data_IF_212454168020
#
_entry.id   IF_212454168020
#
_cell.length_a   1.000
_cell.length_b   1.000
_cell.length_c   1.000
_cell.angle_alpha   90.00
_cell.angle_beta   90.00
_cell.angle_gamma   90.00
#
_symmetry.space_group_name_H-M   'P 1'
#
loop_
_entity.id
_entity.type
_entity.pdbx_description
1 polymer ?
#
# COMPACT_ATOMS: atom_id res chain seq x y z
N UNK A 1 13.41 -43.65 -23.87
CA UNK A 1 13.97 -41.82 -24.41
C UNK A 1 13.10 -41.08 -23.46
N UNK A 2 13.12 -40.12 -22.83
CA UNK A 2 13.13 -38.59 -22.58
C UNK A 2 13.77 -38.05 -21.40
N UNK A 3 14.49 -36.86 -21.66
CA UNK A 3 15.23 -36.17 -20.95
C UNK A 3 14.54 -35.04 -19.54
N UNK A 4 15.14 -34.98 -18.84
CA UNK A 4 15.29 -33.89 -18.01
C UNK A 4 14.32 -32.23 -17.93
N UNK A 5 13.41 -32.04 -16.84
CA UNK A 5 13.94 -30.74 -16.04
C UNK A 5 13.90 -30.26 -14.72
N UNK A 6 15.39 -30.13 -14.34
CA UNK A 6 15.52 -29.62 -12.58
C UNK A 6 14.74 -28.89 -12.50
N UNK A 7 14.99 -28.67 -11.45
CA UNK A 7 14.28 -27.09 -10.50
C UNK A 7 15.98 -27.17 -9.68
N UNK A 8 15.51 -25.52 -9.22
CA UNK A 8 16.66 -24.57 -8.28
C UNK A 8 17.61 -24.29 -9.20
N UNK A 9 18.24 -23.05 -8.63
CA UNK A 9 17.63 -22.25 -6.81
C UNK A 9 17.54 -21.15 -6.54
N UNK A 10 17.16 -20.51 -5.29
CA UNK A 10 17.25 -20.62 -3.92
C UNK A 10 19.28 -20.40 -3.59
N UNK A 11 19.40 -18.82 -3.46
CA UNK A 11 20.40 -18.38 -2.99
C UNK A 11 20.96 -19.61 -2.08
N UNK A 12 22.45 -19.47 -1.51
CA UNK A 12 23.07 -20.90 -0.98
C UNK A 12 23.33 -20.03 0.59
N UNK A 13 23.11 -21.14 1.43
CA UNK A 13 23.63 -20.78 3.16
C UNK A 13 25.05 -20.34 3.04
N UNK A 14 25.26 -20.60 4.50
CA UNK A 14 26.92 -20.57 5.03
C UNK A 14 26.36 -21.59 6.68
N UNK A 15 26.58 -22.94 6.40
CA UNK A 15 26.90 -23.26 7.76
C UNK A 15 28.68 -23.43 8.10
N UNK A 16 28.92 -23.24 9.44
CA UNK A 16 30.55 -23.55 9.02
C UNK A 16 30.55 -23.85 10.86
N UNK A 17 31.01 -25.26 10.99
CA UNK A 17 31.09 -26.42 12.15
C UNK A 17 31.92 -26.02 13.20
N UNK A 18 31.54 -26.09 14.34
CA UNK A 18 31.95 -26.37 15.27
C UNK A 18 32.99 -27.21 16.10
N UNK A 19 34.49 -27.30 16.44
CA UNK A 19 34.92 -26.86 18.03
C UNK A 19 36.12 -27.57 17.93
N UNK A 20 36.89 -28.17 19.41
CA UNK A 20 37.02 -26.73 20.77
C UNK A 20 38.98 -27.23 20.74
N UNK A 21 39.17 -25.75 21.55
CA UNK A 21 39.85 -25.96 22.52
C UNK A 21 41.88 -25.13 22.41
N UNK A 22 42.34 -24.60 23.08
CA UNK A 22 42.53 -24.11 24.60
C UNK A 22 43.70 -23.31 24.79
N UNK A 23 43.63 -22.36 25.50
CA UNK A 23 43.94 -21.26 25.94
C UNK A 23 45.64 -20.60 25.85
N UNK A 24 45.96 -19.66 26.10
CA UNK A 24 46.86 -18.63 27.58
C UNK A 24 46.49 -17.01 27.22
N UNK A 25 46.81 -16.33 28.09
CA UNK A 25 46.40 -15.32 28.67
C UNK A 25 46.96 -14.30 28.33
N UNK A 26 47.47 -12.87 27.53
CA UNK A 26 47.94 -11.94 27.15
C UNK A 26 47.56 -10.68 27.56
N UNK A 27 47.74 -9.84 28.51
CA UNK A 27 47.53 -7.94 28.35
C UNK A 27 46.87 -7.58 27.58
N UNK A 28 45.55 -6.92 27.60
CA UNK A 28 45.20 -5.83 26.96
C UNK A 28 45.88 -4.54 26.61
N UNK A 29 45.64 -4.40 25.01
CA UNK A 29 46.28 -2.99 24.20
C UNK A 29 45.30 -2.21 24.24
N UNK A 30 45.51 -1.15 25.16
CA UNK A 30 44.47 -0.21 24.69
C UNK A 30 44.42 0.52 23.66
N UNK A 31 44.03 -0.23 22.47
CA UNK A 31 43.89 0.37 21.18
C UNK A 31 42.84 2.00 21.39
N UNK A 32 43.20 3.27 21.18
CA UNK A 32 42.19 4.14 21.41
C UNK A 32 41.47 4.30 19.79
N UNK A 33 40.32 3.80 19.87
CA UNK A 33 38.98 4.24 18.85
C UNK A 33 39.15 5.23 18.43
N UNK A 34 39.89 5.97 17.45
CA UNK A 34 39.30 7.05 16.86
C UNK A 34 37.88 6.98 16.18
N UNK A 35 36.90 7.25 17.63
CA UNK A 35 35.92 7.81 17.18
C UNK A 35 36.05 9.17 16.17
N UNK A 36 35.99 8.85 14.85
CA UNK A 36 35.84 9.72 13.97
C UNK A 36 34.04 9.75 14.10
N UNK A 37 33.75 11.00 14.64
CA UNK A 37 31.79 11.32 14.98
C UNK A 37 31.53 11.96 13.40
N UNK A 38 30.55 10.89 12.86
CA UNK A 38 30.03 10.89 11.51
C UNK A 38 29.22 12.38 11.95
N UNK A 39 29.52 13.14 10.74
CA UNK A 39 28.47 14.33 11.10
C UNK A 39 26.80 13.81 11.08
N UNK A 40 25.97 13.64 11.84
CA UNK A 40 24.59 13.69 11.86
C UNK A 40 23.86 14.55 10.83
N UNK A 41 24.10 14.39 9.66
CA UNK A 41 23.58 15.02 8.26
C UNK A 41 22.13 14.98 8.60
N UNK A 42 20.89 15.48 9.35
CA UNK A 42 19.43 15.09 9.28
C UNK A 42 19.11 15.24 7.99
N UNK A 43 19.58 14.18 7.32
CA UNK A 43 18.88 13.73 5.34
C UNK A 43 17.28 13.69 5.44
N UNK A 44 17.10 15.01 5.45
CA UNK A 44 15.86 15.26 4.63
C UNK A 44 15.32 14.45 3.49
N UNK A 45 14.19 13.71 3.99
CA UNK A 45 13.77 12.51 2.85
C UNK A 45 14.03 13.32 1.75
N UNK A 46 13.84 12.62 0.58
CA UNK A 46 13.68 13.16 -0.59
C UNK A 46 12.04 13.22 -1.24
N UNK A 47 12.08 14.61 -1.84
CA UNK A 47 10.39 15.03 -1.85
C UNK A 47 10.21 14.73 -3.63
N UNK A 48 11.72 14.69 -4.50
CA UNK A 48 11.39 13.88 -5.86
C UNK A 48 11.73 12.66 -5.89
N UNK A 49 12.33 11.86 -7.35
CA UNK A 49 12.39 10.74 -7.14
C UNK A 49 14.29 10.83 -7.42
N UNK A 50 14.36 10.17 -6.20
CA UNK A 50 15.79 10.22 -6.37
C UNK A 50 16.72 9.20 -7.21
N UNK A 51 15.84 8.69 -8.50
CA UNK A 51 16.20 7.67 -9.40
C UNK A 51 15.70 8.62 -10.74
N UNK A 52 15.44 9.66 -10.49
CA UNK A 52 14.85 10.55 -11.86
C UNK A 52 16.78 11.11 -12.80
N UNK A 53 17.93 11.47 -12.50
CA UNK A 53 18.69 11.36 -12.60
C UNK A 53 19.80 10.53 -14.02
N UNK A 54 18.79 8.91 -13.50
CA UNK A 54 19.78 8.03 -13.81
C UNK A 54 19.20 7.45 -15.38
N UNK A 55 19.86 8.58 -16.24
CA UNK A 55 19.56 8.35 -18.08
C UNK A 55 20.16 7.79 -18.46
N UNK A 56 21.62 7.38 -18.49
CA UNK A 56 22.83 6.89 -19.07
C UNK A 56 22.43 4.93 -18.20
N UNK A 57 21.56 4.56 -19.26
CA UNK A 57 21.37 2.94 -18.44
C UNK A 57 22.69 2.03 -19.52
N UNK A 58 23.59 1.49 -18.93
CA UNK A 58 24.19 0.75 -20.14
C UNK A 58 23.62 -0.14 -21.37
N UNK A 59 23.96 -0.09 -22.29
CA UNK A 59 23.35 -1.42 -23.30
C UNK A 59 23.67 -2.80 -22.60
N UNK A 60 24.73 -3.06 -22.20
CA UNK A 60 25.39 -3.96 -21.36
C UNK A 60 24.34 -4.99 -20.73
N UNK A 61 23.69 -4.28 -19.87
CA UNK A 61 22.59 -4.93 -18.79
C UNK A 61 21.52 -6.09 -19.78
N UNK A 62 20.98 -6.82 -18.95
CA UNK A 62 19.49 -7.30 -19.99
C UNK A 62 18.67 -6.68 -19.83
N UNK A 63 17.88 -6.76 -20.99
CA UNK A 63 16.87 -6.34 -21.66
C UNK A 63 15.64 -5.51 -20.30
N UNK A 64 15.37 -6.61 -19.67
CA UNK A 64 14.81 -6.87 -18.06
C UNK A 64 15.04 -5.79 -17.33
N UNK A 65 16.47 -5.75 -17.13
CA UNK A 65 17.06 -4.91 -16.23
C UNK A 65 17.32 -3.68 -16.53
N UNK A 66 16.98 -3.37 -17.96
CA UNK A 66 17.07 -1.83 -18.25
C UNK A 66 15.73 -1.37 -18.17
N UNK A 67 14.96 -2.12 -18.82
CA UNK A 67 13.34 -1.48 -18.87
C UNK A 67 13.01 -1.21 -17.17
N UNK A 68 13.51 -1.98 -16.02
CA UNK A 68 13.28 -1.72 -14.38
C UNK A 68 13.50 -0.06 -14.35
N UNK A 69 14.93 -0.14 -14.83
CA UNK A 69 15.78 0.88 -14.56
C UNK A 69 15.18 2.25 -15.54
N UNK A 70 14.47 2.27 -16.10
CA UNK A 70 14.05 3.34 -17.04
C UNK A 70 12.55 3.13 -16.11
N UNK A 71 11.86 2.35 -15.74
CA UNK A 71 10.60 2.71 -15.10
C UNK A 71 10.92 3.66 -14.13
N UNK A 72 11.95 2.96 -13.15
CA UNK A 72 12.38 3.44 -11.57
C UNK A 72 13.04 5.29 -12.11
N UNK A 73 13.28 5.46 -13.16
CA UNK A 73 14.06 6.75 -13.34
C UNK A 73 12.44 7.46 -13.59
N UNK A 74 11.77 7.10 -14.44
CA UNK A 74 10.89 7.97 -14.55
C UNK A 74 8.86 8.12 -13.57
N UNK A 75 9.70 7.15 -12.44
CA UNK A 75 8.36 7.16 -11.27
C UNK A 75 8.32 7.98 -10.65
N UNK A 76 6.86 8.41 -10.35
CA UNK A 76 6.02 9.60 -9.55
C UNK A 76 7.18 9.29 -8.34
N UNK A 77 7.92 9.95 -7.23
CA UNK A 77 8.09 9.35 -6.12
C UNK A 77 6.70 9.48 -5.42
N UNK A 78 7.42 7.96 -4.17
CA UNK A 78 6.43 7.29 -3.04
C UNK A 78 6.70 7.88 -2.06
N UNK A 79 5.59 8.78 -1.37
CA UNK A 79 6.35 9.61 0.07
C UNK A 79 6.53 7.85 0.96
N UNK A 80 7.07 8.08 1.70
CA UNK A 80 7.08 7.15 2.71
C UNK A 80 5.49 6.93 3.68
N UNK A 81 5.42 5.54 4.20
CA UNK A 81 3.79 5.57 4.58
C UNK A 81 3.71 6.30 5.62
N UNK A 82 2.67 7.01 5.91
CA UNK A 82 2.13 7.37 6.69
C UNK A 82 1.99 6.89 8.18
N UNK A 83 2.01 7.10 8.94
CA UNK A 83 2.11 6.40 10.27
C UNK A 83 1.16 6.82 11.19
N UNK A 84 0.82 7.83 11.19
CA UNK A 84 -0.22 9.06 11.98
C UNK A 84 -1.56 8.39 11.35
N UNK A 85 -2.28 8.43 12.39
CA UNK A 85 -3.98 8.51 12.29
C UNK A 85 -4.32 9.64 11.87
N UNK A 86 -5.50 9.36 11.10
CA UNK A 86 -6.15 10.83 10.69
C UNK A 86 -7.59 11.00 11.70
N UNK A 87 -7.66 12.20 11.85
CA UNK A 87 -8.97 12.14 12.70
C UNK A 87 -9.99 13.40 12.60
N UNK A 88 -10.06 13.84 11.52
CA UNK A 88 -10.93 14.47 10.59
C UNK A 88 -12.53 14.17 10.76
N UNK A 89 -13.24 15.50 10.57
CA UNK A 89 -14.47 15.50 10.22
C UNK A 89 -15.02 14.66 8.98
N UNK A 90 -13.98 15.10 8.11
CA UNK A 90 -14.42 14.37 6.39
C UNK A 90 -13.80 13.19 6.35
N UNK A 91 -13.05 12.22 7.53
CA UNK A 91 -13.28 11.11 7.47
C UNK A 91 -13.91 10.37 8.32
N UNK A 92 -14.57 11.24 9.40
CA UNK A 92 -15.74 10.52 10.12
C UNK A 92 -16.83 10.33 8.95
N UNK A 93 -17.08 11.36 8.06
CA UNK A 93 -18.10 11.78 7.22
C UNK A 93 -18.30 10.22 5.98
N UNK A 94 -17.20 10.06 5.46
CA UNK A 94 -16.60 9.09 4.57
C UNK A 94 -17.22 7.79 5.29
N UNK A 95 -16.52 7.24 6.42
CA UNK A 95 -16.82 6.47 7.18
C UNK A 95 -18.28 6.45 7.81
N UNK A 96 -19.16 7.33 7.93
CA UNK A 96 -20.47 7.43 8.17
C UNK A 96 -21.30 6.68 6.45
N UNK A 97 -21.15 7.16 5.98
CA UNK A 97 -21.65 7.15 4.35
C UNK A 97 -21.35 5.34 4.00
N UNK A 98 -19.45 5.14 3.63
CA UNK A 98 -19.74 3.60 3.97
C UNK A 98 -20.19 2.81 5.10
N UNK A 99 -20.76 3.47 6.15
CA UNK A 99 -21.73 1.98 7.46
C UNK A 99 -23.08 2.94 6.70
N UNK A 100 -23.83 3.47 6.60
CA UNK A 100 -24.85 3.28 5.68
C UNK A 100 -25.16 2.29 4.66
N UNK A 101 -24.53 2.18 4.13
CA UNK A 101 -24.57 0.72 3.28
C UNK A 101 -25.00 -0.11 3.51
N UNK A 102 -24.17 -0.76 4.71
CA UNK A 102 -24.89 -1.70 5.85
C UNK A 102 -25.94 -1.53 6.16
N UNK A 103 -26.21 -0.55 6.87
CA UNK A 103 -27.58 -0.61 7.12
C UNK A 103 -28.46 -0.35 6.49
N UNK A 104 -28.52 0.16 5.30
CA UNK A 104 -29.56 -0.06 4.47
C UNK A 104 -29.60 -0.71 3.42
N UNK A 105 -29.33 -2.33 3.95
CA UNK A 105 -29.38 -3.36 3.30
C UNK A 105 -28.60 -3.47 1.95
N UNK A 106 -27.48 -2.44 1.21
CA UNK A 106 -27.46 -2.57 -0.01
C UNK A 106 -26.79 -4.06 0.13
N UNK A 107 -26.84 -4.80 -1.18
CA UNK A 107 -26.17 -5.86 -2.09
C UNK A 107 -25.57 -5.49 -3.23
N UNK A 108 -24.32 -6.17 -3.18
CA UNK A 108 -23.53 -6.14 -3.95
C UNK A 108 -23.65 -6.20 -6.12
N UNK A 109 -23.24 -5.23 -6.87
CA UNK A 109 -23.33 -5.73 -7.96
C UNK A 109 -22.44 -4.73 -8.36
N UNK A 110 -21.35 -4.96 -9.11
CA UNK A 110 -19.83 -4.01 -10.00
C UNK A 110 -21.13 -4.02 -10.98
N UNK A 111 -21.92 -3.60 -11.63
CA UNK A 111 -22.46 -2.94 -12.46
C UNK A 111 -23.53 -1.68 -12.19
N UNK A 112 -23.57 -1.90 -10.54
CA UNK A 112 -25.00 -0.93 -10.34
C UNK A 112 -23.95 0.46 -9.32
N UNK A 113 -25.19 1.23 -9.28
CA UNK A 113 -24.74 2.54 -8.29
C UNK A 113 -24.17 3.79 -9.33
N UNK A 114 -23.79 4.58 -8.50
CA UNK A 114 -22.91 6.03 -8.71
C UNK A 114 -22.62 6.63 -8.12
N UNK A 115 -21.55 7.68 -8.12
CA UNK A 115 -21.67 8.79 -7.32
C UNK A 115 -22.32 9.36 -6.59
N UNK A 116 -23.53 9.19 -7.07
CA UNK A 116 -25.26 9.41 -6.08
C UNK A 116 -25.18 8.45 -5.18
N UNK A 117 -25.07 7.11 -5.46
CA UNK A 117 -24.89 6.30 -4.14
C UNK A 117 -25.68 5.07 -5.10
N UNK A 118 -26.56 4.05 -4.05
CA UNK A 118 -26.71 2.28 -5.06
C UNK A 118 -27.82 3.06 -5.85
N UNK A 119 -27.90 2.14 -6.59
CA UNK A 119 -28.85 2.10 -7.75
C UNK A 119 -29.92 0.82 -7.46
N UNK A 120 -30.94 1.06 -7.09
CA UNK A 120 -32.02 0.04 -7.06
C UNK A 120 -31.85 -0.68 -5.87
N UNK A 121 -31.29 -0.44 -4.88
CA UNK A 121 -30.47 -1.15 -3.55
C UNK A 121 -29.02 -2.08 -3.97
N UNK A 122 -28.31 -1.58 -4.88
CA UNK A 122 -26.96 -2.39 -5.25
C UNK A 122 -26.01 -1.52 -5.23
N UNK A 123 -25.09 -1.69 -5.66
CA UNK A 123 -23.98 -1.11 -5.77
C UNK A 123 -22.94 -2.25 -5.83
N UNK A 124 -21.22 -1.37 -6.42
CA UNK A 124 -20.14 -2.20 -6.83
C UNK A 124 -19.14 -1.40 -6.22
N UNK A 125 -18.04 -2.13 -6.03
CA UNK A 125 -17.11 -1.52 -4.54
C UNK A 125 -16.30 -0.53 -5.57
N UNK A 126 -15.96 -0.33 -6.33
CA UNK A 126 -15.39 0.74 -6.94
C UNK A 126 -16.47 1.82 -6.92
N UNK A 127 -17.76 2.09 -7.37
CA UNK A 127 -18.61 3.07 -7.27
C UNK A 127 -19.17 3.17 -5.84
N UNK A 128 -19.18 2.26 -4.37
CA UNK A 128 -19.16 2.69 -3.29
C UNK A 128 -18.02 3.63 -2.87
N UNK A 129 -16.64 3.59 -3.18
CA UNK A 129 -15.76 4.67 -2.99
C UNK A 129 -16.22 5.81 -3.87
N UNK A 130 -16.57 5.87 -4.96
CA UNK A 130 -16.49 6.66 -5.74
C UNK A 130 -17.54 7.67 -4.84
N UNK A 131 -19.21 7.21 -4.52
CA UNK A 131 -20.06 7.58 -4.27
C UNK A 131 -19.39 8.31 -2.83
N UNK A 132 -18.61 7.19 -1.81
CA UNK A 132 -18.78 8.24 -0.23
C UNK A 132 -17.71 9.20 -0.18
N UNK A 133 -16.68 9.06 -1.16
CA UNK A 133 -15.86 10.34 -1.37
C UNK A 133 -16.74 11.35 -1.97
N UNK A 134 -17.06 11.47 -3.05
CA UNK A 134 -17.94 12.34 -3.73
C UNK A 134 -18.65 13.01 -2.44
N UNK A 135 -19.77 11.88 -1.55
CA UNK A 135 -20.07 12.78 -0.06
C UNK A 135 -19.56 14.39 0.28
N UNK A 136 -17.74 14.10 0.04
CA UNK A 136 -17.05 15.14 0.84
C UNK A 136 -16.35 16.29 -0.47
N UNK A 137 -16.65 15.47 -1.60
CA UNK A 137 -16.53 16.82 -2.76
C UNK A 137 -15.33 16.14 -3.45
N UNK A 138 -14.90 14.87 -2.96
CA UNK A 138 -13.56 14.13 -3.83
C UNK A 138 -14.26 13.69 -4.79
N UNK A 139 -13.69 13.38 -6.16
CA UNK A 139 -13.88 12.48 -7.46
C UNK A 139 -12.38 11.52 -7.22
N UNK A 140 -13.01 10.30 -6.94
CA UNK A 140 -12.59 9.27 -7.31
C UNK A 140 -12.72 8.55 -8.72
N UNK A 141 -11.75 8.18 -9.54
CA UNK A 141 -11.49 7.50 -10.91
C UNK A 141 -12.40 6.30 -10.86
N UNK A 142 -12.86 5.51 -11.65
CA UNK A 142 -13.67 4.52 -11.87
C UNK A 142 -13.51 3.11 -11.52
N UNK A 143 -11.94 2.96 -11.49
CA UNK A 143 -11.48 1.64 -12.13
C UNK A 143 -10.91 1.54 -10.59
N UNK A 144 -10.54 0.64 -10.46
CA UNK A 144 -9.47 0.16 -9.28
C UNK A 144 -8.24 -0.11 -9.05
N UNK A 145 -7.93 0.18 -10.42
CA UNK A 145 -6.65 0.16 -11.25
C UNK A 145 -5.92 1.49 -10.90
N UNK A 146 -7.14 2.60 -11.29
CA UNK A 146 -6.87 3.86 -11.21
C UNK A 146 -6.78 4.20 -9.51
N UNK A 147 -8.07 3.70 -8.80
CA UNK A 147 -8.14 4.62 -7.40
C UNK A 147 -6.77 4.40 -6.87
N UNK A 148 -6.15 3.03 -6.90
CA UNK A 148 -5.02 2.91 -5.75
C UNK A 148 -3.64 3.48 -6.30
N UNK A 149 -3.63 4.02 -7.22
CA UNK A 149 -2.84 5.39 -7.40
C UNK A 149 -3.01 6.71 -6.50
N UNK A 150 -4.52 6.86 -6.05
CA UNK A 150 -4.80 7.99 -5.63
C UNK A 150 -4.15 8.32 -4.34
N UNK A 151 -4.29 9.07 -3.71
CA UNK A 151 -3.61 9.00 -1.80
C UNK A 151 -2.42 8.64 -1.77
N UNK A 152 -1.67 8.89 -0.56
CA UNK A 152 -1.02 8.28 0.10
C UNK A 152 -0.51 6.93 0.68
N UNK A 153 0.46 6.37 0.78
CA UNK A 153 0.58 4.70 1.29
C UNK A 153 0.34 5.54 2.91
N UNK A 154 -0.73 4.18 3.76
CA UNK A 154 -0.41 4.28 5.30
C UNK A 154 0.26 3.19 5.38
N UNK A 155 0.69 3.22 7.04
CA UNK A 155 1.50 1.76 7.27
C UNK A 155 0.11 1.35 7.93
N UNK A 156 0.15 -0.37 7.91
CA UNK A 156 -1.21 -1.36 8.66
C UNK A 156 -1.58 -0.38 9.90
N UNK A 157 -0.36 -0.23 10.55
CA UNK A 157 -0.62 0.48 12.42
C UNK A 157 -1.57 1.74 12.51
N UNK A 158 -1.77 2.48 11.47
CA UNK A 158 -1.68 3.61 10.83
C UNK A 158 -3.62 4.14 10.74
N UNK A 159 -3.68 3.00 10.20
CA UNK A 159 -4.87 2.94 9.41
C UNK A 159 -6.34 3.36 10.12
N UNK A 160 -7.11 4.40 9.88
CA UNK A 160 -8.29 5.47 10.47
C UNK A 160 -9.06 5.35 9.56
N UNK A 161 -10.11 5.69 9.55
CA UNK A 161 -11.66 5.95 9.09
C UNK A 161 -11.45 6.73 7.84
N UNK A 162 -11.61 6.34 6.33
CA UNK A 162 -11.90 6.81 5.12
C UNK A 162 -9.96 6.01 4.54
N UNK A 163 -9.72 5.71 4.92
CA UNK A 163 -8.66 4.65 4.49
C UNK A 163 -9.28 3.91 3.64
N UNK A 164 -8.59 3.53 2.38
CA UNK A 164 -8.92 2.78 1.40
C UNK A 164 -7.81 1.58 1.45
N UNK A 165 -8.31 0.12 1.90
CA UNK A 165 -8.23 -1.19 1.66
C UNK A 165 -8.02 -1.70 0.55
N UNK A 166 -7.01 -2.05 -0.36
CA UNK A 166 -6.90 -2.86 -1.49
C UNK A 166 -6.15 -4.06 -1.00
N UNK A 167 -6.58 -5.24 -1.41
CA UNK A 167 -6.21 -6.16 -0.93
C UNK A 167 -6.33 -7.71 -2.42
N UNK A 168 -6.14 -8.59 -2.20
CA UNK A 168 -6.63 -10.01 -3.11
C UNK A 168 -5.52 -9.78 -4.37
N UNK A 169 -4.51 -9.32 -4.50
CA UNK A 169 -3.80 -8.96 -5.56
C UNK A 169 -3.50 -9.94 -6.59
N UNK A 170 -3.60 -9.58 -8.30
CA UNK A 170 -3.30 -9.91 -8.76
C UNK A 170 -2.15 -9.87 -9.71
N UNK A 171 -0.67 -10.34 -9.64
CA UNK A 171 0.54 -9.12 -9.82
C UNK A 171 0.39 -8.07 -9.13
N UNK A 172 0.12 -7.01 -9.50
CA UNK A 172 0.42 -5.67 -8.86
C UNK A 172 -1.29 -5.00 -8.75
N UNK A 173 -1.84 -5.72 -9.15
CA UNK A 173 -3.32 -5.04 -9.50
C UNK A 173 -4.14 -5.69 -8.57
N UNK A 174 -4.56 -4.71 -7.57
CA UNK A 174 -5.73 -5.39 -6.39
C UNK A 174 -6.92 -6.26 -7.18
N UNK A 175 -7.95 -6.65 -6.73
CA UNK A 175 -9.49 -6.88 -7.01
C UNK A 175 -10.07 -6.54 -5.86
N UNK A 176 -9.99 -6.16 -4.66
CA UNK A 176 -10.77 -5.77 -3.78
C UNK A 176 -10.36 -4.65 -3.18
N UNK A 177 -11.44 -3.85 -3.10
CA UNK A 177 -11.11 -2.40 -2.52
C UNK A 177 -12.02 -2.63 -1.18
N UNK A 178 -11.95 -2.33 -0.47
CA UNK A 178 -12.63 -2.05 1.43
C UNK A 178 -12.15 -0.70 1.54
N UNK A 179 -13.62 0.28 2.44
CA UNK A 179 -13.27 1.25 3.12
C UNK A 179 -13.26 1.03 4.15
N UNK A 180 -12.44 1.40 5.22
CA UNK A 180 -11.90 1.53 6.50
C UNK A 180 -12.85 2.38 7.51
N UNK A 181 -13.43 1.78 8.43
CA UNK A 181 -14.46 2.83 9.07
C UNK A 181 -13.93 2.87 10.67
N UNK A 182 -13.13 2.31 11.09
CA UNK A 182 -12.21 2.14 12.50
C UNK A 182 -10.67 1.59 11.90
N UNK A 183 -9.79 1.77 12.69
CA UNK A 183 -8.64 1.12 12.81
C UNK A 183 -8.33 -0.72 12.28
N UNK A 184 -9.61 -1.21 12.93
CA UNK A 184 -10.06 -2.38 12.83
C UNK A 184 -11.18 -2.94 12.06
N UNK A 185 -12.06 -2.49 11.69
CA UNK A 185 -13.37 -2.82 10.69
C UNK A 185 -13.26 -1.47 9.65
N UNK A 186 -14.15 -2.42 8.45
CA UNK A 186 -14.17 -2.03 6.91
C UNK A 186 -15.56 -2.46 6.47
N UNK A 187 -16.10 -1.34 5.55
CA UNK A 187 -17.22 -1.80 4.63
C UNK A 187 -16.49 -2.63 3.64
N UNK A 188 -17.14 -3.95 3.88
CA UNK A 188 -16.66 -4.64 2.49
C UNK A 188 -18.15 -4.61 1.20
N UNK A 189 -17.90 -4.68 0.08
CA UNK A 189 -18.79 -4.70 -1.07
C UNK A 189 -18.47 -5.97 -1.60
N UNK A 190 -19.20 -7.04 -0.87
CA UNK A 190 -18.27 -8.30 -2.09
C UNK A 190 -18.53 -7.97 -3.59
N UNK A 191 -17.54 -8.58 -4.27
CA UNK A 191 -17.77 -9.10 -5.45
C UNK A 191 -18.89 -10.38 -6.33
N UNK A 192 -19.53 -11.04 -5.84
CA UNK A 192 -20.43 -11.65 -5.79
C UNK A 192 -22.07 -10.98 -5.62
N UNK A 193 -22.25 -10.74 -6.91
CA UNK A 193 -23.88 -10.09 -7.02
C UNK A 193 -25.23 -10.76 -6.17
N UNK A 194 -25.68 -9.90 -5.26
CA UNK A 194 -26.68 -10.17 -4.45
C UNK A 194 -26.16 -10.31 -2.81
N UNK A 195 -24.75 -10.15 -3.08
CA UNK A 195 -24.71 -10.89 -1.46
C UNK A 195 -24.44 -9.10 -1.13
N UNK A 196 -24.63 -9.16 0.56
CA UNK A 196 -24.85 -7.95 1.05
C UNK A 196 -23.39 -7.55 1.53
N UNK A 197 -23.93 -6.50 1.69
CA UNK A 197 -22.62 -4.98 1.57
C UNK A 197 -22.84 -5.64 3.65
N UNK A 198 -20.69 -5.63 3.93
CA UNK A 198 -21.09 -6.34 5.28
C UNK A 198 -19.65 -5.32 5.72
N UNK A 199 -19.58 -5.14 7.31
CA UNK A 199 -18.63 -5.24 8.10
C UNK A 199 -17.29 -6.66 8.21
N UNK A 200 -16.56 -5.71 7.80
CA UNK A 200 -15.47 -6.93 8.08
C UNK A 200 -14.51 -6.09 9.29
N UNK A 201 -13.62 -7.39 9.33
CA UNK A 201 -12.19 -6.76 10.54
C UNK A 201 -10.85 -7.04 9.86
N UNK A 202 -10.42 -5.84 9.86
CA UNK A 202 -9.17 -5.10 9.13
C UNK A 202 -7.96 -6.51 9.92
N UNK A 203 -7.77 -7.27 8.96
CA UNK A 203 -6.30 -8.11 9.27
C UNK A 203 -5.04 -7.93 9.07
N UNK A 204 -4.60 -6.59 9.73
CA UNK A 204 -3.16 -5.88 9.11
C UNK A 204 -2.18 -6.66 9.10
N UNK A 205 -1.88 -6.68 7.58
CA UNK A 205 -1.06 -7.86 7.49
C UNK A 205 -0.06 -7.05 6.15
N UNK A 206 1.54 -7.54 5.78
CA UNK A 206 1.66 -7.20 5.06
C UNK A 206 1.66 -7.14 3.89
N UNK A 207 0.49 -8.04 3.40
CA UNK A 207 0.46 -7.94 2.20
C UNK A 207 -1.19 -7.20 1.49
N UNK A 208 -1.61 -6.12 2.49
CA UNK A 208 -2.61 -4.58 2.36
C UNK A 208 -1.61 -3.95 2.12
N UNK A 209 -2.54 -2.97 1.10
CA UNK A 209 -1.77 -1.86 0.56
C UNK A 209 -3.20 -0.53 0.88
N UNK A 210 -2.83 -0.27 1.90
CA UNK A 210 -3.47 1.26 2.71
C UNK A 210 -3.11 2.24 2.01
N UNK A 211 -4.13 3.16 0.91
CA UNK A 211 -4.59 4.43 0.79
C UNK A 211 -5.29 5.24 1.77
N UNK A 212 -4.38 6.80 1.65
CA UNK A 212 -5.27 8.01 2.55
C UNK A 212 -5.26 8.45 1.32
N UNK A 213 -6.87 9.16 1.24
CA UNK A 213 -7.19 10.13 0.27
C UNK A 213 -7.42 11.41 0.99
N UNK A 214 -6.19 12.05 0.79
CA UNK A 214 -5.66 13.14 1.83
C UNK A 214 -6.97 14.36 0.53
N UNK A 215 -7.73 15.24 1.20
CA UNK A 215 -8.33 16.33 0.46
C UNK A 215 -7.46 16.96 -0.02
N UNK A 216 -6.69 17.44 -1.41
CA UNK A 216 -6.08 18.89 -1.63
C UNK A 216 -6.92 19.87 -0.23
N UNK A 217 -5.94 20.70 -0.11
CA UNK A 217 -6.10 21.62 0.61
C UNK A 217 -6.60 23.06 -0.28
N UNK A 218 -7.33 23.45 -0.27
CA UNK A 218 -7.70 24.31 -1.45
C UNK A 218 -8.54 23.94 -2.61
N UNK A 219 -9.69 24.77 -3.51
CA UNK A 219 -10.29 25.94 -2.95
C UNK A 219 -11.64 25.43 -3.58
N UNK A 220 -12.48 25.96 -2.65
CA UNK A 220 -13.94 26.15 -3.44
C UNK A 220 -14.15 27.08 -4.14
N UNK A 221 -14.21 26.90 -5.38
CA UNK A 221 -14.90 27.23 -6.69
C UNK A 221 -16.23 27.02 -6.49
#
# INVERSE_FOLDING_TARGET
MRQRARPRPLCPSSDTTTAPATQDPTTPSTTTLHTTAQPTETATLPSTNPYASLTDIPSTLPTRIRECVTKLSTAPYQQPPLTSTLTTSTAATVARYATMLVSDRITADDTAGTVDGPQNGRIGQTQAVQYVFHRVGITMPATIAEQITIGQRVAPTAISPADLIYSDFTGTQPRTVMIAISATLATSVPTTRGQPVTLVTISPTSSLVVKRVLSEGGTQR
#
